data_IF_520571392471
#
_entry.id   IF_520571392471
#
_cell.length_a   1.000
_cell.length_b   1.000
_cell.length_c   1.000
_cell.angle_alpha   90.00
_cell.angle_beta   90.00
_cell.angle_gamma   90.00
#
_symmetry.space_group_name_H-M   'P 1'
#
loop_
_entity.id
_entity.type
_entity.pdbx_description
1 polymer ?
#
# COMPACT_ATOMS: atom_id res chain seq x y z
N UNK A 1 -45.83 -13.55 -54.17
CA UNK A 1 -45.68 -14.36 -53.44
C UNK A 1 -44.07 -14.16 -52.97
N UNK A 2 -43.48 -12.72 -54.06
CA UNK A 2 -42.01 -12.66 -53.82
C UNK A 2 -41.53 -11.49 -52.93
N UNK A 3 -42.90 -10.74 -52.67
CA UNK A 3 -42.39 -9.72 -51.96
C UNK A 3 -42.23 -9.84 -50.16
N UNK A 4 -42.77 -10.68 -49.43
CA UNK A 4 -42.39 -11.05 -48.08
C UNK A 4 -41.12 -11.60 -47.83
N UNK A 5 -40.44 -12.53 -48.71
CA UNK A 5 -39.06 -13.24 -48.70
C UNK A 5 -38.28 -11.94 -48.99
N UNK A 6 -38.27 -10.55 -49.07
CA UNK A 6 -36.76 -9.98 -49.15
C UNK A 6 -37.15 -8.91 -48.22
N UNK A 7 -37.92 -8.59 -46.96
CA UNK A 7 -37.80 -8.06 -45.46
C UNK A 7 -37.03 -9.19 -44.55
N UNK A 8 -37.82 -10.24 -44.53
CA UNK A 8 -37.20 -11.07 -44.23
C UNK A 8 -35.39 -11.58 -43.98
N UNK A 9 -35.30 -11.27 -45.31
CA UNK A 9 -34.00 -11.98 -45.54
C UNK A 9 -32.62 -10.32 -45.03
N UNK A 10 -33.39 -9.35 -45.33
CA UNK A 10 -32.34 -7.96 -44.95
C UNK A 10 -32.49 -8.14 -43.20
N UNK A 11 -33.76 -8.36 -42.80
CA UNK A 11 -33.80 -8.16 -41.27
C UNK A 11 -32.10 -9.32 -40.50
N UNK A 12 -32.48 -10.85 -41.11
CA UNK A 12 -31.73 -11.30 -40.38
C UNK A 12 -29.63 -10.81 -40.71
N UNK A 13 -29.80 -10.25 -42.21
CA UNK A 13 -28.49 -9.60 -42.22
C UNK A 13 -27.60 -8.42 -41.55
N UNK A 14 -28.60 -7.88 -41.26
CA UNK A 14 -28.30 -6.60 -39.99
C UNK A 14 -28.32 -7.18 -38.68
N UNK A 15 -28.43 -8.54 -38.55
CA UNK A 15 -28.78 -8.93 -36.41
C UNK A 15 -27.11 -9.81 -36.71
N UNK A 16 -25.89 -9.83 -37.71
CA UNK A 16 -24.73 -10.52 -37.20
C UNK A 16 -24.54 -9.96 -35.92
N UNK A 17 -23.69 -10.28 -34.68
CA UNK A 17 -24.05 -10.33 -33.58
C UNK A 17 -23.44 -9.46 -32.81
N UNK A 18 -24.41 -8.73 -31.89
CA UNK A 18 -23.10 -8.11 -30.74
C UNK A 18 -22.45 -8.88 -29.70
N UNK A 19 -22.63 -10.09 -30.41
CA UNK A 19 -21.87 -11.29 -29.06
C UNK A 19 -20.17 -11.71 -29.67
N UNK A 20 -19.31 -10.84 -30.40
CA UNK A 20 -18.42 -11.12 -30.46
C UNK A 20 -17.94 -9.48 -30.74
N UNK A 21 -17.94 -8.47 -30.17
CA UNK A 21 -17.03 -7.60 -29.44
C UNK A 21 -16.21 -8.17 -28.82
N UNK A 22 -14.85 -8.77 -29.77
CA UNK A 22 -14.00 -8.81 -28.78
C UNK A 22 -13.46 -7.67 -27.83
N UNK A 23 -13.15 -7.88 -26.74
CA UNK A 23 -13.18 -6.80 -26.26
C UNK A 23 -11.51 -6.58 -26.65
N UNK A 24 -11.55 -5.32 -27.01
CA UNK A 24 -10.01 -4.62 -27.71
C UNK A 24 -9.54 -4.36 -26.40
N UNK A 25 -8.64 -5.36 -25.81
CA UNK A 25 -7.34 -4.68 -24.77
C UNK A 25 -6.66 -3.48 -25.79
N UNK A 26 -6.54 -2.46 -25.26
CA UNK A 26 -5.97 -1.04 -25.32
C UNK A 26 -4.44 -2.12 -25.01
N UNK A 27 -3.45 -1.86 -25.91
CA UNK A 27 -2.22 -2.64 -25.73
C UNK A 27 -1.07 -1.69 -25.81
N UNK A 28 -0.73 -1.70 -24.61
CA UNK A 28 0.09 -0.65 -24.06
C UNK A 28 1.62 -1.32 -24.73
N UNK A 29 1.84 -2.85 -24.34
CA UNK A 29 3.58 -2.68 -24.98
C UNK A 29 4.36 -2.22 -26.19
N UNK A 30 3.80 -1.27 -26.66
CA UNK A 30 4.33 -0.50 -28.25
C UNK A 30 4.16 0.76 -28.11
N UNK A 31 3.39 1.24 -26.91
CA UNK A 31 3.68 2.44 -26.50
C UNK A 31 4.43 2.94 -25.33
N UNK A 32 5.21 2.00 -24.84
CA UNK A 32 6.20 2.14 -23.50
C UNK A 32 6.89 3.07 -24.10
N UNK A 33 7.55 4.60 -22.80
CA UNK A 33 8.84 5.40 -23.10
C UNK A 33 9.56 5.14 -21.80
N UNK A 34 10.51 5.12 -21.88
CA UNK A 34 11.50 4.75 -20.91
C UNK A 34 11.78 6.45 -19.97
N UNK A 35 11.46 6.60 -18.86
CA UNK A 35 11.58 7.26 -18.06
C UNK A 35 12.86 7.80 -16.99
N UNK A 36 13.84 6.48 -17.13
CA UNK A 36 15.26 6.28 -16.23
C UNK A 36 14.81 5.42 -15.22
N UNK A 37 15.44 4.74 -14.21
CA UNK A 37 15.74 3.89 -13.53
C UNK A 37 15.23 2.98 -13.62
N UNK A 38 14.85 2.61 -14.82
CA UNK A 38 14.02 1.00 -14.99
C UNK A 38 12.93 1.07 -15.15
N UNK A 39 11.84 2.49 -15.25
CA UNK A 39 10.60 2.91 -15.26
C UNK A 39 9.81 2.93 -16.62
N UNK A 40 9.12 1.94 -17.26
CA UNK A 40 8.91 2.23 -18.62
C UNK A 40 7.18 2.72 -18.46
N UNK A 41 6.68 3.83 -19.01
CA UNK A 41 5.55 4.19 -19.14
C UNK A 41 4.81 5.04 -20.20
N UNK A 42 3.20 4.62 -20.61
CA UNK A 42 2.75 5.47 -21.32
C UNK A 42 1.75 6.60 -21.13
N UNK A 43 1.39 7.41 -21.93
CA UNK A 43 0.18 8.02 -21.67
C UNK A 43 -1.06 7.81 -21.37
N UNK A 44 -1.57 6.33 -21.92
CA UNK A 44 -2.95 6.29 -21.65
C UNK A 44 -2.80 5.11 -20.48
N UNK A 45 -1.85 4.61 -19.61
CA UNK A 45 -2.14 4.38 -18.45
C UNK A 45 -1.33 3.01 -18.04
N UNK A 46 -0.45 2.38 -18.84
CA UNK A 46 0.24 1.45 -19.08
C UNK A 46 2.10 1.61 -18.09
N UNK A 47 2.22 1.34 -17.56
CA UNK A 47 3.52 0.92 -16.65
C UNK A 47 4.23 -0.16 -16.44
N UNK A 48 5.16 -0.67 -16.32
CA UNK A 48 6.45 -1.56 -16.45
C UNK A 48 7.64 -1.11 -15.32
N UNK A 49 7.95 -1.47 -14.32
CA UNK A 49 8.87 -1.27 -13.26
C UNK A 49 9.87 -2.17 -12.87
N UNK A 50 11.13 -2.22 -13.14
CA UNK A 50 11.67 -3.13 -12.46
C UNK A 50 12.09 -4.33 -13.67
N UNK A 51 11.47 -4.14 -15.10
CA UNK A 51 12.08 -4.96 -16.46
C UNK A 51 13.52 -5.45 -16.51
N UNK A 52 13.89 -6.91 -16.50
CA UNK A 52 14.58 -7.20 -16.68
C UNK A 52 14.85 -8.58 -17.21
N UNK A 53 15.58 -8.67 -18.86
CA UNK A 53 15.31 -9.37 -19.96
C UNK A 53 16.38 -10.64 -19.62
N UNK A 54 17.90 -9.83 -19.22
CA UNK A 54 19.57 -10.45 -19.37
C UNK A 54 20.10 -10.03 -18.41
N UNK A 55 19.91 -9.79 -16.93
CA UNK A 55 21.16 -10.03 -16.15
C UNK A 55 20.34 -10.64 -15.39
N UNK A 56 21.42 -11.92 -14.98
CA UNK A 56 20.84 -12.66 -14.08
C UNK A 56 21.18 -12.18 -12.75
N UNK A 57 20.18 -13.00 -11.69
CA UNK A 57 20.80 -12.73 -10.37
C UNK A 57 21.89 -13.26 -9.95
N UNK A 58 21.97 -12.92 -8.69
CA UNK A 58 23.47 -13.31 -8.07
C UNK A 58 22.95 -14.58 -7.68
N UNK A 59 23.55 -16.07 -8.03
CA UNK A 59 23.59 -17.57 -7.61
C UNK A 59 22.94 -17.85 -9.03
N UNK A 60 22.53 -17.56 -9.64
CA UNK A 60 22.66 -17.77 -11.18
C UNK A 60 23.53 -18.00 -11.93
N UNK A 61 24.08 -19.06 -12.60
CA UNK A 61 24.59 -19.26 -13.28
C UNK A 61 24.34 -19.23 -14.44
N UNK A 62 23.11 -19.39 -14.86
CA UNK A 62 22.54 -19.52 -16.25
C UNK A 62 20.41 -20.10 -16.17
N UNK A 63 20.10 -18.82 -17.19
CA UNK A 63 18.58 -19.57 -17.03
C UNK A 63 17.95 -20.46 -17.61
N UNK A 64 17.52 -21.40 -16.31
CA UNK A 64 16.65 -22.45 -15.75
C UNK A 64 16.21 -23.29 -17.07
N UNK A 65 14.78 -22.48 -17.26
CA UNK A 65 13.88 -22.33 -18.16
C UNK A 65 13.21 -20.83 -18.24
N UNK A 66 12.46 -20.58 -19.84
CA UNK A 66 11.57 -19.52 -19.94
C UNK A 66 10.62 -19.54 -20.32
N UNK A 67 9.41 -19.14 -19.11
CA UNK A 67 7.95 -19.26 -19.53
C UNK A 67 7.01 -17.86 -19.07
N UNK A 68 6.40 -17.74 -20.11
CA UNK A 68 5.20 -16.93 -20.37
C UNK A 68 4.08 -17.20 -19.80
N UNK A 69 3.77 -15.96 -18.47
CA UNK A 69 1.81 -16.65 -18.39
C UNK A 69 1.38 -15.27 -18.76
N UNK A 70 -0.05 -15.91 -18.63
CA UNK A 70 -1.10 -14.80 -18.79
C UNK A 70 -1.76 -14.58 -17.80
N UNK A 71 -2.20 -13.40 -16.68
CA UNK A 71 -2.95 -12.86 -16.22
C UNK A 71 -3.98 -12.06 -16.16
N UNK A 72 -5.48 -12.70 -16.00
CA UNK A 72 -6.48 -11.92 -15.89
C UNK A 72 -6.77 -11.53 -14.76
N UNK A 73 -7.32 -10.06 -14.82
CA UNK A 73 -7.48 -9.51 -13.25
C UNK A 73 -8.87 -8.82 -14.19
N UNK A 74 -9.74 -8.62 -12.64
CA UNK A 74 -11.04 -7.94 -12.58
C UNK A 74 -11.79 -8.49 -11.64
N UNK A 75 -13.14 -7.85 -11.84
CA UNK A 75 -14.42 -8.03 -10.98
C UNK A 75 -14.93 -9.28 -11.24
N UNK A 76 -14.65 -9.98 -12.21
CA UNK A 76 -14.98 -11.51 -12.88
C UNK A 76 -14.51 -12.73 -12.17
N UNK A 77 -13.37 -12.30 -11.62
CA UNK A 77 -12.32 -13.51 -11.12
C UNK A 77 -12.79 -13.33 -9.71
N UNK A 78 -13.25 -12.59 -9.20
CA UNK A 78 -13.62 -12.25 -7.49
C UNK A 78 -15.06 -13.60 -7.29
N UNK A 79 -15.63 -13.53 -8.02
CA UNK A 79 -17.09 -13.67 -8.27
C UNK A 79 -16.95 -15.58 -7.47
N UNK A 80 -15.42 -15.93 -7.67
CA UNK A 80 -16.01 -17.41 -7.18
C UNK A 80 -15.04 -17.72 -5.69
N UNK A 81 -14.83 -16.15 -4.46
CA UNK A 81 -14.52 -15.98 -3.23
C UNK A 81 -15.61 -14.61 -2.93
N UNK A 82 -16.34 -15.26 -1.74
CA UNK A 82 -16.99 -14.73 -1.12
C UNK A 82 -16.79 -13.46 0.06
N UNK A 83 -17.14 -12.19 -0.80
CA UNK A 83 -16.71 -10.96 -0.03
C UNK A 83 -15.51 -10.37 -0.96
N UNK A 84 -15.06 -10.28 -1.71
CA UNK A 84 -13.95 -10.11 -2.74
C UNK A 84 -14.79 -9.60 -3.65
N UNK A 85 -14.07 -8.34 -3.84
CA UNK A 85 -14.38 -7.42 -5.23
C UNK A 85 -13.27 -7.77 -6.58
N UNK A 86 -11.93 -7.39 -6.24
CA UNK A 86 -10.92 -7.95 -7.11
C UNK A 86 -10.05 -9.13 -7.09
N UNK A 87 -9.70 -9.85 -8.34
CA UNK A 87 -8.87 -10.95 -8.06
C UNK A 87 -8.31 -11.17 -9.06
N UNK A 88 -7.07 -11.63 -9.16
CA UNK A 88 -6.30 -12.04 -10.51
C UNK A 88 -7.36 -14.06 -10.96
N UNK A 89 -7.12 -14.07 -12.03
CA UNK A 89 -7.74 -15.70 -12.37
C UNK A 89 -7.09 -16.51 -11.72
N UNK A 90 -5.73 -16.54 -11.06
CA UNK A 90 -4.78 -17.23 -10.92
C UNK A 90 -3.83 -16.89 -9.90
N UNK A 91 -4.27 -18.17 -8.37
CA UNK A 91 -3.92 -17.45 -7.27
C UNK A 91 -2.64 -18.07 -6.60
N UNK A 92 -1.94 -18.77 -7.81
CA UNK A 92 -0.66 -19.39 -7.15
C UNK A 92 0.41 -19.69 -8.40
N UNK A 93 1.25 -19.19 -8.43
CA UNK A 93 2.40 -19.76 -9.31
C UNK A 93 3.38 -20.46 -9.01
N UNK A 94 3.80 -21.83 -9.87
CA UNK A 94 5.20 -22.23 -9.50
C UNK A 94 5.78 -22.24 -10.59
N UNK A 95 7.24 -21.93 -9.92
CA UNK A 95 8.42 -21.75 -11.10
C UNK A 95 9.33 -22.26 -10.06
N UNK A 96 10.61 -22.93 -11.29
CA UNK A 96 12.00 -23.03 -11.09
C UNK A 96 12.75 -22.11 -10.50
N UNK A 97 13.90 -21.98 -9.89
CA UNK A 97 14.60 -20.97 -9.76
C UNK A 97 15.22 -20.29 -11.24
N UNK A 98 15.75 -19.17 -11.27
CA UNK A 98 16.57 -18.94 -12.44
C UNK A 98 15.71 -18.71 -13.49
N UNK A 99 14.38 -18.61 -13.81
CA UNK A 99 13.56 -18.46 -14.51
C UNK A 99 13.21 -17.41 -15.31
N UNK A 100 13.52 -16.99 -16.37
CA UNK A 100 12.91 -16.07 -17.28
C UNK A 100 11.53 -15.84 -17.60
N UNK A 101 11.39 -15.06 -16.50
CA UNK A 101 9.18 -15.18 -16.68
C UNK A 101 9.45 -14.02 -17.44
N UNK A 102 7.91 -14.31 -18.51
CA UNK A 102 7.36 -12.77 -19.40
C UNK A 102 5.99 -13.25 -18.12
N UNK A 103 5.42 -12.15 -18.19
CA UNK A 103 4.10 -12.27 -17.82
C UNK A 103 3.18 -10.91 -18.60
N UNK A 104 2.28 -11.40 -18.83
CA UNK A 104 1.03 -10.91 -19.94
C UNK A 104 -0.16 -10.13 -18.74
N UNK A 105 -0.37 -9.52 -18.57
CA UNK A 105 -1.46 -8.75 -17.51
C UNK A 105 -2.22 -8.18 -18.10
N UNK A 106 -3.33 -8.78 -18.39
CA UNK A 106 -4.58 -8.66 -19.35
C UNK A 106 -5.61 -7.73 -18.07
N UNK A 107 -6.00 -6.49 -17.68
CA UNK A 107 -7.02 -5.86 -16.98
C UNK A 107 -8.08 -5.83 -17.43
N UNK A 108 -9.32 -7.00 -17.45
CA UNK A 108 -10.58 -6.69 -18.05
C UNK A 108 -11.67 -5.79 -17.51
N UNK A 109 -11.34 -5.04 -16.03
CA UNK A 109 -12.03 -4.17 -15.93
C UNK A 109 -11.43 -2.84 -16.39
N UNK A 110 -12.64 -1.91 -15.86
CA UNK A 110 -12.96 -0.12 -16.12
C UNK A 110 -11.86 0.33 -15.27
N UNK A 111 -10.82 -0.54 -14.40
CA UNK A 111 -10.64 0.00 -13.36
C UNK A 111 -9.06 -0.23 -13.16
N UNK A 112 -8.40 0.85 -13.17
CA UNK A 112 -7.15 0.17 -13.24
C UNK A 112 -6.34 -0.89 -12.26
N UNK A 113 -5.97 -1.83 -12.68
CA UNK A 113 -4.93 -2.68 -11.84
C UNK A 113 -3.84 -2.65 -12.18
N UNK A 114 -3.43 -3.47 -11.08
CA UNK A 114 -1.42 -3.86 -10.99
C UNK A 114 -0.89 -5.26 -10.73
N UNK A 115 -0.10 -5.55 -11.39
CA UNK A 115 0.58 -6.91 -11.11
C UNK A 115 1.59 -6.77 -10.37
N UNK A 116 1.98 -6.25 -8.89
CA UNK A 116 3.66 -6.24 -8.64
C UNK A 116 4.18 -7.48 -7.25
N UNK A 117 4.91 -7.51 -7.50
CA UNK A 117 5.85 -8.67 -6.81
C UNK A 117 7.14 -7.91 -6.01
N UNK A 118 7.00 -8.15 -4.54
CA UNK A 118 8.08 -7.13 -3.77
C UNK A 118 8.97 -8.43 -3.37
N UNK A 119 10.54 -7.89 -2.94
CA UNK A 119 11.33 -9.19 -2.14
C UNK A 119 12.30 -9.57 -3.01
N UNK A 120 12.43 -8.79 -4.69
CA UNK A 120 13.29 -9.28 -5.24
C UNK A 120 14.83 -8.48 -4.74
N UNK A 121 16.12 -8.95 -5.60
CA UNK A 121 17.32 -7.98 -5.17
C UNK A 121 17.45 -6.97 -5.49
N UNK A 122 17.72 -6.39 -4.45
CA UNK A 122 17.44 -4.58 -4.87
C UNK A 122 18.42 -4.13 -5.44
N UNK A 123 19.64 -4.46 -5.76
CA UNK A 123 20.90 -4.52 -6.57
C UNK A 123 20.31 -4.45 -8.15
N UNK A 124 19.38 -5.10 -8.23
CA UNK A 124 19.30 -5.67 -9.97
C UNK A 124 17.48 -5.64 -9.83
N UNK A 125 16.77 -4.92 -9.23
CA UNK A 125 15.15 -4.77 -9.51
C UNK A 125 15.21 -3.43 -8.31
N UNK A 126 14.80 -1.88 -9.30
CA UNK A 126 14.49 -0.82 -8.53
C UNK A 126 13.61 -1.18 -7.28
N UNK A 127 13.95 -0.78 -6.25
CA UNK A 127 13.63 -0.70 -5.26
C UNK A 127 13.03 -2.35 -4.44
N UNK A 128 13.41 -3.28 -5.31
CA UNK A 128 13.54 -4.87 -5.04
C UNK A 128 11.94 -5.22 -5.31
N UNK A 129 11.53 -4.55 -6.68
CA UNK A 129 10.13 -4.62 -6.93
C UNK A 129 10.29 -4.98 -8.81
N UNK A 130 9.15 -5.46 -8.74
CA UNK A 130 8.30 -5.73 -10.50
C UNK A 130 7.16 -5.56 -10.27
N UNK A 131 6.77 -4.88 -11.31
CA UNK A 131 5.41 -3.78 -11.20
C UNK A 131 5.24 -4.00 -12.86
N UNK A 132 3.52 -4.53 -13.35
CA UNK A 132 3.10 -4.39 -14.55
C UNK A 132 1.39 -3.06 -13.76
N UNK A 133 1.00 -2.12 -14.93
CA UNK A 133 0.16 -1.55 -14.51
C UNK A 133 -0.63 -1.23 -15.69
N UNK A 134 -2.02 -1.37 -15.72
CA UNK A 134 -2.51 -1.17 -16.42
C UNK A 134 -4.29 -0.50 -16.69
N UNK A 135 -4.13 0.53 -17.14
CA UNK A 135 -5.53 1.30 -17.01
C UNK A 135 -6.40 0.50 -17.94
N UNK A 136 -7.69 -0.46 -17.41
CA UNK A 136 -8.36 -1.27 -18.49
C UNK A 136 -9.29 -0.76 -18.69
N UNK A 137 -9.76 -1.31 -19.96
CA UNK A 137 -9.71 -2.46 -20.54
C UNK A 137 -8.33 -2.45 -21.21
N UNK A 138 -7.54 -3.26 -20.81
CA UNK A 138 -6.03 -3.24 -21.44
C UNK A 138 -4.88 -4.33 -21.39
N UNK A 139 -3.92 -4.31 -22.09
CA UNK A 139 -3.08 -5.39 -21.76
C UNK A 139 -1.60 -4.51 -21.72
N UNK A 140 -0.60 -5.18 -20.73
CA UNK A 140 1.15 -5.18 -21.03
C UNK A 140 1.18 -6.31 -20.38
N UNK A 141 3.04 -6.48 -21.08
CA UNK A 141 3.62 -7.00 -20.21
C UNK A 141 4.77 -7.02 -20.15
N UNK A 142 5.46 -7.95 -19.47
CA UNK A 142 6.79 -7.12 -18.83
C UNK A 142 7.77 -8.57 -17.88
N UNK A 143 9.00 -8.71 -18.50
CA UNK A 143 9.94 -9.65 -17.86
C UNK A 143 11.01 -9.93 -16.72
N UNK A 144 11.15 -10.61 -15.97
CA UNK A 144 11.74 -10.50 -14.94
C UNK A 144 12.32 -11.81 -15.24
N UNK A 145 13.75 -11.91 -14.28
CA UNK A 145 14.48 -13.75 -13.96
C UNK A 145 14.54 -13.41 -12.48
N UNK A 146 13.81 -14.56 -11.92
CA UNK A 146 13.62 -15.27 -10.80
C UNK A 146 14.85 -15.31 -10.16
N UNK A 147 14.67 -15.35 -9.05
CA UNK A 147 16.17 -15.64 -8.00
C UNK A 147 16.62 -17.05 -7.74
N UNK A 148 18.02 -17.53 -7.69
CA UNK A 148 18.39 -18.86 -7.43
C UNK A 148 17.87 -19.30 -5.84
N UNK A 149 16.93 -18.94 -5.19
CA UNK A 149 16.94 -19.25 -3.84
C UNK A 149 15.25 -19.83 -3.70
N UNK A 150 14.83 -20.74 -3.21
CA UNK A 150 13.57 -21.28 -2.62
C UNK A 150 13.35 -20.09 -1.88
N UNK A 151 11.56 -19.86 -2.45
CA UNK A 151 10.82 -18.67 -1.31
C UNK A 151 9.73 -18.00 -2.35
N UNK A 152 8.52 -17.68 -1.35
CA UNK A 152 7.30 -17.71 -1.87
C UNK A 152 7.09 -16.08 -1.72
N UNK A 153 7.03 -15.22 -2.82
CA UNK A 153 6.63 -13.71 -3.18
C UNK A 153 5.07 -13.62 -3.06
N UNK A 154 4.50 -12.10 -2.12
CA UNK A 154 3.28 -12.06 -2.44
C UNK A 154 3.43 -11.25 -4.03
N UNK A 155 2.26 -12.12 -4.46
CA UNK A 155 1.78 -10.90 -5.86
C UNK A 155 0.57 -10.03 -5.79
N UNK A 156 0.38 -9.12 -5.98
CA UNK A 156 -0.68 -8.27 -5.63
C UNK A 156 -1.06 -6.59 -6.27
N UNK A 157 -2.15 -6.27 -6.53
CA UNK A 157 -2.31 -4.88 -6.80
C UNK A 157 -1.56 -3.95 -5.70
N UNK A 158 -1.03 -3.03 -5.76
CA UNK A 158 -0.26 -2.07 -5.18
C UNK A 158 -1.02 -0.86 -4.75
N UNK A 159 -2.60 -1.22 -5.48
CA UNK A 159 -4.12 -0.39 -4.69
C UNK A 159 -4.53 -0.82 -3.19
N UNK A 160 -4.06 -0.16 -2.45
CA UNK A 160 -4.54 -1.03 -1.06
C UNK A 160 -5.58 -1.19 -0.90
N UNK A 161 -6.81 -0.74 -1.48
CA UNK A 161 -8.05 -1.23 -1.85
C UNK A 161 -8.75 -2.62 -2.74
N UNK A 162 -7.32 -2.15 -3.75
CA UNK A 162 -7.71 -3.63 -4.86
C UNK A 162 -7.21 -5.06 -3.75
N UNK A 163 -5.83 -4.96 -3.22
CA UNK A 163 -5.60 -5.89 -2.65
C UNK A 163 -6.24 -6.39 -1.02
N UNK A 164 -6.83 -5.38 -0.16
CA UNK A 164 -7.31 -5.82 1.11
C UNK A 164 -9.01 -6.32 0.28
N UNK A 165 -9.13 -5.64 -0.86
CA UNK A 165 -10.55 -6.59 -1.25
C UNK A 165 -10.15 -8.17 -2.41
N UNK A 166 -9.09 -8.10 -2.38
CA UNK A 166 -8.91 -9.91 -2.65
C UNK A 166 -8.22 -9.79 -3.91
N UNK A 167 -7.10 -8.60 -4.18
CA UNK A 167 -6.32 -9.06 -5.57
C UNK A 167 -5.22 -8.93 -5.17
N UNK A 168 -5.01 -10.27 -4.69
CA UNK A 168 -3.39 -11.07 -4.35
C UNK A 168 -3.36 -12.29 -4.56
N UNK A 169 -2.36 -13.00 -5.36
CA UNK A 169 -1.86 -14.07 -5.00
C UNK A 169 -0.62 -14.42 -4.75
N UNK A 170 -0.29 -15.63 -4.67
CA UNK A 170 1.50 -16.39 -4.51
C UNK A 170 2.10 -16.47 -5.24
N UNK A 171 3.81 -16.75 -5.97
CA UNK A 171 4.28 -17.08 -6.85
C UNK A 171 5.62 -17.38 -5.80
N UNK A 172 5.89 -19.01 -5.74
CA UNK A 172 6.44 -19.60 -5.54
C UNK A 172 8.15 -19.96 -6.47
N UNK A 173 9.03 -19.61 -5.51
CA UNK A 173 10.31 -20.19 -6.69
C UNK A 173 10.75 -21.40 -6.15
N UNK A 174 11.20 -22.16 -6.82
CA UNK A 174 11.65 -23.58 -5.99
C UNK A 174 10.65 -24.29 -5.45
N UNK A 175 11.26 -24.43 -4.52
CA UNK A 175 10.04 -25.08 -3.05
C UNK A 175 9.15 -24.01 -2.34
N UNK A 176 9.63 -23.28 -2.39
CA UNK A 176 8.81 -21.82 -1.58
C UNK A 176 9.50 -21.92 -0.74
N UNK A 177 9.13 -20.68 -0.05
CA UNK A 177 9.09 -20.55 2.25
C UNK A 177 7.85 -20.70 3.04
N UNK A 178 6.89 -21.36 2.59
CA UNK A 178 5.68 -21.11 2.54
C UNK A 178 4.46 -20.97 2.07
N UNK A 179 3.64 -21.27 2.36
CA UNK A 179 2.55 -20.54 2.03
C UNK A 179 1.83 -18.87 2.75
N UNK A 180 1.67 -18.25 1.95
CA UNK A 180 2.02 -16.97 2.62
C UNK A 180 -0.08 -16.84 3.14
N UNK A 181 -0.54 -16.27 3.92
CA UNK A 181 -1.81 -15.93 4.49
C UNK A 181 -2.80 -15.29 4.10
N UNK A 182 -3.58 -15.39 4.06
CA UNK A 182 -4.98 -14.63 3.29
C UNK A 182 -5.14 -14.57 1.77
N UNK A 183 -4.56 -15.83 1.01
CA UNK A 183 -4.35 -15.60 -0.36
C UNK A 183 -5.64 -16.56 -0.66
N UNK A 184 -6.81 -16.24 -1.45
CA UNK A 184 -8.10 -16.29 -1.82
C UNK A 184 -7.82 -17.94 -2.52
N UNK A 185 -8.36 -18.67 -1.90
CA UNK A 185 -8.36 -20.13 -2.64
C UNK A 185 -7.57 -20.78 -2.29
N UNK A 186 -6.10 -20.34 -1.65
CA UNK A 186 -5.00 -21.04 -1.36
C UNK A 186 -4.51 -21.42 0.09
N UNK A 187 -5.06 -19.68 0.92
CA UNK A 187 -5.04 -19.95 2.41
C UNK A 187 -6.22 -19.69 3.23
N UNK A 188 -5.98 -19.96 4.52
CA UNK A 188 -7.44 -19.22 5.01
C UNK A 188 -6.98 -17.44 5.39
N UNK A 189 -8.33 -17.12 5.56
CA UNK A 189 -7.87 -15.67 6.13
C UNK A 189 -7.43 -15.46 7.30
N UNK A 190 -6.65 -14.73 7.88
CA UNK A 190 -6.15 -14.21 8.99
C UNK A 190 -7.47 -13.85 10.24
N UNK A 191 -8.01 -13.04 9.50
CA UNK A 191 -9.31 -12.86 9.91
C UNK A 191 -10.42 -13.29 8.93
N UNK A 192 -11.23 -14.02 9.58
CA UNK A 192 -12.52 -14.61 9.08
C UNK A 192 -13.85 -13.45 8.86
N UNK A 193 -14.23 -13.58 8.02
CA UNK A 193 -15.75 -12.84 7.51
C UNK A 193 -16.63 -13.93 8.51
N UNK A 194 -17.52 -13.26 8.56
CA UNK A 194 -18.63 -13.63 9.38
C UNK A 194 -20.19 -13.34 8.32
N UNK A 195 -20.21 -14.07 7.48
CA UNK A 195 -20.88 -14.26 6.45
C UNK A 195 -22.76 -14.98 6.86
N UNK A 196 -22.66 -15.61 8.53
CA UNK A 196 -23.71 -16.16 9.06
C UNK A 196 -24.86 -15.45 9.54
N UNK A 197 -24.49 -14.03 9.99
CA UNK A 197 -25.33 -13.03 9.82
C UNK A 197 -26.50 -12.61 8.90
N UNK A 198 -27.69 -12.68 9.58
CA UNK A 198 -28.80 -11.73 8.89
C UNK A 198 -28.88 -10.25 8.68
N UNK A 199 -29.59 -10.02 7.63
CA UNK A 199 -29.38 -8.24 7.72
C UNK A 199 -30.63 -7.82 8.65
N UNK A 200 -31.34 -8.51 9.13
CA UNK A 200 -32.06 -8.43 10.64
C UNK A 200 -31.88 -8.51 11.77
N UNK A 201 -30.31 -9.25 12.04
CA UNK A 201 -30.05 -9.20 13.16
C UNK A 201 -27.94 -8.13 12.93
N UNK A 202 -28.16 -8.13 11.92
CA UNK A 202 -27.22 -6.81 11.80
C UNK A 202 -27.92 -5.61 12.25
N UNK A 203 -28.73 -5.35 11.69
CA UNK A 203 -29.50 -4.07 12.29
C UNK A 203 -29.64 -4.35 13.87
N UNK A 204 -30.27 -4.99 14.45
CA UNK A 204 -30.24 -5.65 15.62
C UNK A 204 -29.04 -5.42 16.27
N UNK A 205 -28.33 -5.84 16.01
CA UNK A 205 -27.03 -5.33 16.63
C UNK A 205 -26.41 -4.19 16.47
N UNK A 206 -26.51 -3.58 15.32
CA UNK A 206 -26.17 -2.41 15.26
C UNK A 206 -27.07 -0.89 16.53
N UNK A 207 -28.08 -1.64 15.96
CA UNK A 207 -29.34 -0.52 17.26
C UNK A 207 -28.73 -0.79 17.92
N UNK A 208 -28.23 -2.22 19.06
CA UNK A 208 -28.18 -1.88 20.01
C UNK A 208 -26.30 -1.03 20.54
N UNK A 209 -26.24 -1.34 19.39
CA UNK A 209 -24.20 -0.76 19.79
C UNK A 209 -24.54 0.66 19.64
N UNK A 210 -25.50 1.00 18.68
CA UNK A 210 -25.82 2.91 18.84
C UNK A 210 -26.15 2.90 20.43
N UNK A 211 -27.23 2.36 20.75
CA UNK A 211 -27.52 2.74 22.01
C UNK A 211 -26.14 2.33 23.42
N UNK A 212 -25.78 2.01 23.17
CA UNK A 212 -24.74 2.00 24.33
C UNK A 212 -23.65 2.84 24.32
N UNK A 213 -23.51 3.15 22.83
CA UNK A 213 -22.56 4.45 22.31
C UNK A 213 -23.40 5.57 22.78
N UNK A 214 -24.65 6.00 22.60
CA UNK A 214 -25.38 6.76 23.17
C UNK A 214 -25.73 7.01 24.28
N UNK A 215 -25.36 5.99 25.64
CA UNK A 215 -25.57 5.91 26.65
C UNK A 215 -23.93 6.20 27.47
N UNK A 216 -22.83 5.34 26.73
CA UNK A 216 -21.43 6.00 27.10
C UNK A 216 -21.15 7.71 26.61
N UNK A 217 -21.35 7.97 25.80
CA UNK A 217 -21.79 9.58 25.48
C UNK A 217 -22.46 10.67 26.50
N UNK A 218 -23.86 10.35 27.04
CA UNK A 218 -24.20 10.61 27.79
C UNK A 218 -24.05 10.36 29.11
N UNK A 219 -23.32 9.29 29.50
CA UNK A 219 -22.52 9.17 30.74
C UNK A 219 -21.29 9.98 30.75
N UNK A 220 -20.95 10.39 30.08
CA UNK A 220 -19.10 11.48 28.95
C UNK A 220 -19.64 12.73 29.55
N UNK A 221 -21.19 12.99 28.99
CA UNK A 221 -21.79 14.61 28.96
C UNK A 221 -21.75 15.04 30.26
N UNK A 222 -22.68 13.86 31.12
CA UNK A 222 -22.82 13.89 32.94
C UNK A 222 -21.94 14.25 33.40
N UNK A 223 -20.68 13.84 33.50
CA UNK A 223 -19.17 14.02 34.36
C UNK A 223 -18.98 15.08 33.57
N UNK A 224 -18.48 15.53 32.30
CA UNK A 224 -18.39 17.01 32.25
C UNK A 224 -19.03 17.95 32.42
N UNK A 225 -20.44 17.74 32.86
CA UNK A 225 -21.33 18.97 33.45
C UNK A 225 -20.70 18.72 35.01
N UNK A 226 -20.97 18.03 35.47
CA UNK A 226 -20.13 17.86 37.16
C UNK A 226 -19.41 18.26 37.48
N UNK A 227 -18.23 18.17 37.13
CA UNK A 227 -16.71 18.82 36.46
C UNK A 227 -16.58 20.22 36.16
N UNK A 228 -17.56 20.70 35.65
CA UNK A 228 -18.06 22.12 35.30
C UNK A 228 -18.46 23.16 36.36
N UNK A 229 -19.60 22.41 36.78
CA UNK A 229 -20.23 23.07 38.06
C UNK A 229 -19.13 22.76 39.40
N UNK A 230 -18.52 22.12 40.09
CA UNK A 230 -17.81 21.69 40.99
C UNK A 230 -16.68 22.67 40.95
N UNK A 231 -16.39 22.57 39.56
CA UNK A 231 -15.40 24.14 39.42
C UNK A 231 -15.65 25.64 39.90
N UNK A 232 -17.08 26.02 38.92
CA UNK A 232 -17.68 26.85 39.72
C UNK A 232 -18.05 27.33 40.82
N UNK A 233 -18.08 26.38 41.41
CA UNK A 233 -18.91 26.17 42.71
C UNK A 233 -17.27 26.53 43.74
N UNK A 234 -16.60 26.71 44.14
CA UNK A 234 -14.70 26.70 44.19
C UNK A 234 -14.95 25.07 45.30
N UNK A 235 -15.69 24.49 44.98
CA UNK A 235 -15.53 23.15 45.66
C UNK A 235 -13.96 22.95 45.57
N UNK A 236 -12.97 22.97 46.20
CA UNK A 236 -11.68 22.15 46.48
C UNK A 236 -12.19 20.47 47.07
N UNK A 237 -11.24 19.88 45.96
CA UNK A 237 -11.80 18.47 46.48
C UNK A 237 -10.89 17.92 47.57
N UNK A 238 -11.78 17.66 48.42
CA UNK A 238 -11.58 16.76 49.73
C UNK A 238 -10.14 15.46 49.40
N UNK A 239 -9.92 15.34 50.43
CA UNK A 239 -8.28 14.31 50.72
C UNK A 239 -9.46 13.11 50.36
N UNK A 240 -8.97 12.31 49.88
CA UNK A 240 -9.65 10.40 49.94
C UNK A 240 -8.39 9.78 49.64
N UNK A 241 -8.24 8.56 50.25
CA UNK A 241 -7.27 7.26 49.88
C UNK A 241 -8.22 6.77 49.85
N UNK A 242 -7.93 5.29 49.30
CA UNK A 242 -6.93 4.97 48.53
C UNK A 242 -7.60 3.73 47.59
N UNK A 243 -8.54 3.76 46.29
CA UNK A 243 -8.98 2.29 45.56
C UNK A 243 -8.86 2.99 43.77
N UNK A 244 -7.75 2.57 43.30
CA UNK A 244 -7.80 2.14 41.86
C UNK A 244 -7.91 2.74 41.24
N UNK A 245 -6.90 2.97 39.96
CA UNK A 245 -5.91 3.63 39.01
C UNK A 245 -7.42 4.49 38.30
N UNK A 246 -6.91 6.02 38.63
CA UNK A 246 -7.59 6.97 37.74
C UNK A 246 -6.89 7.10 36.57
N UNK A 247 -7.61 6.97 35.42
CA UNK A 247 -7.55 7.13 33.83
C UNK A 247 -7.34 8.94 33.52
N UNK A 248 -5.80 9.33 34.35
CA UNK A 248 -5.83 10.85 33.90
C UNK A 248 -5.52 10.80 32.05
N UNK A 249 -6.22 12.07 31.59
CA UNK A 249 -6.77 12.31 30.49
C UNK A 249 -5.04 12.58 30.06
N UNK A 250 -4.63 11.09 28.71
CA UNK A 250 -3.53 10.58 28.57
C UNK A 250 -3.31 11.34 26.96
N UNK A 251 -4.49 12.05 26.32
CA UNK A 251 -4.46 12.90 25.25
C UNK A 251 -5.15 14.34 25.16
N UNK A 252 -3.49 15.08 26.14
CA UNK A 252 -2.83 16.55 25.83
C UNK A 252 -3.00 16.13 24.19
N UNK A 253 -2.72 17.51 23.61
CA UNK A 253 -2.01 17.44 22.38
C UNK A 253 -1.00 17.57 21.94
N UNK A 254 -0.10 17.50 23.47
CA UNK A 254 1.29 17.36 23.49
C UNK A 254 1.33 16.14 23.41
N UNK A 255 0.92 15.20 23.21
CA UNK A 255 0.81 13.43 24.06
C UNK A 255 0.53 12.80 22.41
N UNK A 256 -0.46 14.10 21.63
CA UNK A 256 -0.96 13.50 20.08
C UNK A 256 0.17 13.61 19.02
N UNK A 257 1.37 15.07 19.45
CA UNK A 257 2.50 15.44 18.46
C UNK A 257 3.60 14.40 19.15
N UNK A 258 3.95 14.01 20.39
CA UNK A 258 4.93 13.27 20.69
C UNK A 258 4.75 12.00 20.15
N UNK A 259 3.31 11.66 20.74
CA UNK A 259 3.54 10.03 19.55
C UNK A 259 3.40 9.62 18.15
N UNK A 260 2.75 10.69 17.21
CA UNK A 260 3.52 10.91 15.55
C UNK A 260 4.75 11.19 15.70
N UNK A 261 5.40 11.72 16.49
CA UNK A 261 6.64 12.20 16.15
C UNK A 261 7.65 11.04 16.76
N UNK A 262 7.15 10.00 17.69
CA UNK A 262 7.67 8.78 18.38
C UNK A 262 7.37 7.84 17.11
N UNK A 263 6.28 8.01 16.38
CA UNK A 263 6.29 6.52 15.34
C UNK A 263 6.68 7.00 14.26
N UNK A 264 7.69 8.27 13.78
CA UNK A 264 8.29 8.56 13.00
C UNK A 264 9.63 8.31 13.41
N UNK A 265 10.07 8.71 14.51
CA UNK A 265 11.22 8.91 14.59
C UNK A 265 12.06 7.37 15.21
N UNK A 266 11.13 6.38 15.79
CA UNK A 266 11.33 5.50 16.18
C UNK A 266 11.99 4.61 15.38
N UNK A 267 11.85 3.75 14.15
CA UNK A 267 12.34 3.01 13.43
C UNK A 267 13.44 3.80 12.89
N UNK A 268 13.59 4.58 12.58
CA UNK A 268 15.11 5.45 12.20
C UNK A 268 16.01 4.82 13.82
N UNK A 269 15.31 5.20 14.71
CA UNK A 269 16.49 5.47 16.05
C UNK A 269 16.79 3.67 16.22
N UNK A 270 15.73 3.00 16.16
CA UNK A 270 15.94 1.61 16.31
C UNK A 270 16.72 1.01 15.20
N UNK A 271 17.06 1.14 13.41
CA UNK A 271 18.24 0.97 13.36
C UNK A 271 19.35 1.70 13.57
N UNK A 272 19.79 2.84 14.29
CA UNK A 272 20.59 3.53 13.99
C UNK A 272 21.63 2.74 15.28
N UNK A 273 20.62 2.59 16.61
CA UNK A 273 20.88 2.26 17.66
C UNK A 273 21.12 -0.02 17.68
N UNK A 274 20.85 -0.18 16.65
CA UNK A 274 21.00 -1.30 16.68
C UNK A 274 22.62 -2.45 17.12
N UNK A 275 22.68 -3.22 17.69
CA UNK A 275 23.76 -3.10 18.55
C UNK A 275 25.10 -2.49 19.26
N UNK A 276 24.25 -1.16 20.02
CA UNK A 276 24.65 -0.11 20.35
C UNK A 276 24.72 -0.54 21.51
N UNK A 277 25.62 -0.56 22.84
CA UNK A 277 25.26 -0.23 24.28
C UNK A 277 24.86 0.65 24.99
N UNK A 278 24.52 0.60 26.07
CA UNK A 278 23.94 1.54 26.39
C UNK A 278 24.65 2.65 27.03
N UNK A 279 25.69 2.42 27.32
CA UNK A 279 26.62 3.73 27.26
C UNK A 279 27.28 4.15 25.91
N UNK A 280 27.41 3.34 25.03
CA UNK A 280 27.50 4.33 23.30
C UNK A 280 26.20 5.09 22.98
N UNK A 281 24.96 4.28 23.36
CA UNK A 281 23.91 5.52 23.00
C UNK A 281 23.58 7.22 23.46
N UNK A 282 24.41 6.80 24.80
CA UNK A 282 24.38 7.83 26.03
C UNK A 282 25.32 8.90 25.09
N UNK A 283 26.75 8.28 25.09
CA UNK A 283 28.10 8.90 24.65
C UNK A 283 27.46 9.85 23.44
N UNK A 284 26.89 8.79 22.16
CA UNK A 284 26.42 9.08 21.14
C UNK A 284 25.03 10.56 20.55
N UNK A 285 24.45 10.49 22.11
CA UNK A 285 23.17 11.42 22.76
C UNK A 285 24.45 12.87 22.68
N UNK A 286 24.81 12.98 23.81
CA UNK A 286 26.08 14.19 23.97
C UNK A 286 26.57 14.53 23.15
N UNK A 287 27.13 13.55 22.03
CA UNK A 287 28.13 14.26 20.82
C UNK A 287 26.49 14.83 19.64
N UNK A 288 25.41 14.72 19.37
CA UNK A 288 24.53 15.07 18.54
C UNK A 288 24.22 16.66 19.38
N UNK A 289 24.12 16.34 20.73
CA UNK A 289 23.58 17.77 21.30
C UNK A 289 24.81 18.63 21.16
N UNK A 290 26.08 18.44 21.31
CA UNK A 290 27.50 19.30 21.15
C UNK A 290 27.11 20.03 19.79
N UNK A 291 27.03 18.94 18.56
CA UNK A 291 26.88 19.53 17.23
C UNK A 291 25.38 20.23 17.27
N UNK A 292 24.23 20.03 17.77
CA UNK A 292 23.56 20.90 17.60
C UNK A 292 23.79 22.58 18.05
N UNK A 293 24.12 22.37 19.07
CA UNK A 293 24.16 23.77 20.10
C UNK A 293 25.56 24.35 18.94
N UNK A 294 26.66 23.90 18.54
CA UNK A 294 27.79 24.39 17.71
C UNK A 294 26.75 25.31 16.58
N UNK A 295 26.03 24.54 15.80
CA UNK A 295 25.79 24.37 14.41
C UNK A 295 23.87 25.80 14.93
N UNK A 296 24.07 25.92 15.63
CA UNK A 296 22.50 26.97 16.66
C UNK A 296 23.69 28.04 16.70
N UNK A 297 24.66 28.05 17.34
CA UNK A 297 25.94 29.24 17.46
C UNK A 297 26.17 29.76 16.12
N UNK A 298 26.22 29.35 15.30
CA UNK A 298 26.92 29.43 13.97
C UNK A 298 25.82 30.23 13.36
N UNK A 299 24.58 29.25 13.35
CA UNK A 299 23.43 30.06 12.76
C UNK A 299 23.00 31.50 12.99
N UNK A 300 23.04 31.70 14.35
CA UNK A 300 22.88 32.99 15.39
C UNK A 300 24.13 33.90 15.16
N UNK A 301 24.98 33.82 14.30
CA UNK A 301 26.63 34.22 14.82
C UNK A 301 26.69 34.92 13.58
N UNK A 302 26.23 33.81 12.35
CA UNK A 302 25.36 34.50 10.90
C UNK A 302 24.23 35.25 10.55
N UNK A 303 23.15 35.21 11.72
CA UNK A 303 22.44 36.47 11.63
C UNK A 303 22.58 37.67 12.36
N UNK A 304 23.20 37.19 13.04
CA UNK A 304 23.87 38.89 13.86
C UNK A 304 24.68 39.98 12.56
N UNK A 305 25.89 38.81 11.94
CA UNK A 305 27.20 39.48 11.01
C UNK A 305 25.98 40.07 9.89
N UNK A 306 25.19 39.62 9.49
CA UNK A 306 24.10 40.07 8.45
C UNK A 306 23.44 41.43 9.26
N UNK A 307 23.05 41.22 10.62
CA UNK A 307 22.40 42.63 10.66
C UNK A 307 23.02 43.60 10.99
N UNK A 308 24.52 43.90 11.48
CA UNK A 308 25.86 44.16 12.07
C UNK A 308 26.49 44.67 10.49
N UNK A 309 26.48 44.26 9.37
CA UNK A 309 27.18 44.71 7.90
C UNK A 309 26.47 45.62 7.43
N UNK A 310 25.52 46.43 7.89
CA UNK A 310 24.33 47.26 6.81
C UNK A 310 24.59 48.39 7.29
N UNK A 311 25.58 48.85 8.41
CA UNK A 311 25.90 50.42 9.03
C UNK A 311 27.05 51.09 8.24
N UNK A 312 27.61 50.38 7.12
CA UNK A 312 28.49 51.39 6.65
C UNK A 312 28.56 51.44 5.32
N UNK A 313 26.88 52.07 4.97
CA UNK A 313 27.10 52.72 3.23
C UNK A 313 26.97 54.44 3.73
N UNK A 314 27.85 55.06 3.85
CA UNK A 314 28.26 55.98 3.99
C UNK A 314 27.76 56.50 2.21
N UNK A 315 27.11 57.57 2.39
CA UNK A 315 26.42 58.08 0.81
C UNK A 315 27.87 59.14 0.42
N UNK A 316 28.19 58.82 -0.69
CA UNK A 316 29.19 59.80 -1.29
C UNK A 316 28.75 61.10 -1.95
N UNK A 317 29.96 62.00 -0.91
CA UNK A 317 29.16 63.58 -1.33
C UNK A 317 29.49 64.08 -2.35
N UNK A 318 28.29 65.01 -2.65
CA UNK A 318 28.37 66.09 -4.18
C UNK A 318 28.94 65.60 -5.54
#
# INVERSE_FOLDING_TARGET
MVKLLSVGALLVAFSVPLLAAEVVYEDHDTMLMDHGDGHLMDMAGGMVMGQNATTLPGGCDSISETKEITVHAGHKYAEKFPGRMYAFDTQEFNFKPCTKLTVHFINEDHVRHQWMMHGLPKYLYPKGMFHLEASGPSKISGTLILPSGDKTYLVHCDIAQHMEKGMKAQLKVGKGDGDLPSIPGVTAFVVADDYKATLPELAVKAQIQAKADEAAAAKTAVVVKQAAADKLAGIAPAPTTPVAPQDDSFLSGTSIIGLALGVIIAPFLARKFKGMSVAEVVAYSFELLAQAITTIVKLLSGLISLIASKKTKILPNK
#
